data_IF_919830083350
#
_entry.id   IF_919830083350
#
_cell.length_a   1.000
_cell.length_b   1.000
_cell.length_c   1.000
_cell.angle_alpha   90.00
_cell.angle_beta   90.00
_cell.angle_gamma   90.00
#
_symmetry.space_group_name_H-M   'P 1'
#
loop_
_entity.id
_entity.type
_entity.pdbx_description
1 polymer ?
#
# COMPACT_ATOMS: atom_id res chain seq x y z
N UNK A 1 -38.34 -7.23 28.74
CA UNK A 1 -37.21 -7.63 27.98
C UNK A 1 -35.98 -7.84 28.38
N UNK A 2 -35.14 -8.74 28.72
CA UNK A 2 -34.10 -8.90 29.42
C UNK A 2 -33.14 -9.16 28.88
N UNK A 3 -32.00 -8.38 27.93
CA UNK A 3 -31.03 -8.21 27.37
C UNK A 3 -30.21 -9.33 27.47
N UNK A 4 -30.08 -10.26 26.95
CA UNK A 4 -28.54 -11.28 27.07
C UNK A 4 -27.51 -10.90 26.97
N UNK A 5 -26.55 -10.30 27.78
CA UNK A 5 -25.44 -10.22 28.01
C UNK A 5 -24.90 -11.18 26.71
N UNK A 6 -24.02 -10.38 25.84
CA UNK A 6 -23.56 -11.32 25.04
C UNK A 6 -22.24 -11.37 25.88
N UNK A 7 -21.79 -12.75 25.75
CA UNK A 7 -20.53 -13.34 26.51
C UNK A 7 -19.50 -13.32 25.23
N UNK A 8 -18.69 -12.02 25.50
CA UNK A 8 -17.59 -11.68 24.66
C UNK A 8 -16.49 -12.65 25.29
N UNK A 9 -15.70 -13.49 24.47
CA UNK A 9 -14.32 -13.75 25.03
C UNK A 9 -13.25 -12.74 24.92
N UNK A 10 -12.63 -12.49 25.40
CA UNK A 10 -11.69 -11.40 24.86
C UNK A 10 -10.56 -12.17 23.94
N UNK A 11 -10.28 -11.17 22.81
CA UNK A 11 -9.13 -11.59 22.11
C UNK A 11 -7.82 -11.07 22.51
N UNK A 12 -6.59 -11.99 22.69
CA UNK A 12 -5.51 -11.43 23.16
C UNK A 12 -4.51 -11.42 21.67
N UNK A 13 -3.88 -10.45 20.83
CA UNK A 13 -3.07 -10.40 19.88
C UNK A 13 -2.08 -9.58 20.07
N UNK A 14 -0.36 -9.70 19.77
CA UNK A 14 0.90 -9.02 19.74
C UNK A 14 0.18 -7.85 19.43
N UNK A 15 -0.29 -7.57 18.01
CA UNK A 15 -0.33 -6.17 17.19
C UNK A 15 -2.38 -6.32 16.91
N UNK A 16 -2.54 -5.08 16.92
CA UNK A 16 -4.15 -5.17 17.15
C UNK A 16 -3.71 -3.74 15.30
N UNK A 17 -4.72 -4.62 14.13
CA UNK A 17 -4.18 -3.26 13.49
C UNK A 17 -5.90 -2.63 13.12
N UNK A 18 -6.01 -1.35 13.20
CA UNK A 18 -7.12 -0.83 12.95
C UNK A 18 -7.45 -0.43 11.37
N UNK A 19 -8.69 -0.97 10.81
CA UNK A 19 -8.64 -1.02 9.01
C UNK A 19 -8.08 -1.87 8.48
N UNK A 20 -8.95 -2.01 7.00
CA UNK A 20 -8.56 -2.97 6.20
C UNK A 20 -8.06 -2.42 4.71
N UNK A 21 -7.89 -1.38 4.86
CA UNK A 21 -7.11 -0.48 3.65
C UNK A 21 -5.70 -0.84 3.48
N UNK A 22 -5.04 -0.71 2.24
CA UNK A 22 -3.42 -1.03 1.76
C UNK A 22 -2.62 -0.75 2.81
N UNK A 23 -2.62 0.25 3.75
CA UNK A 23 -2.25 0.59 4.87
C UNK A 23 -1.71 -0.79 6.12
N UNK A 24 -3.39 -1.13 6.40
CA UNK A 24 -3.68 -1.89 7.61
C UNK A 24 -3.30 -3.38 6.88
N UNK A 25 -3.63 -3.63 5.58
CA UNK A 25 -2.90 -4.95 5.61
C UNK A 25 -1.63 -5.00 5.10
N UNK A 26 -1.05 -3.98 4.80
CA UNK A 26 0.67 -4.41 4.93
C UNK A 26 1.02 -3.90 6.70
N UNK A 27 0.50 -3.58 7.15
CA UNK A 27 1.26 -3.95 8.72
C UNK A 27 0.39 -5.63 9.43
N UNK A 28 -0.46 -5.47 9.34
CA UNK A 28 -0.87 -6.81 9.42
C UNK A 28 -0.38 -8.29 9.11
N UNK A 29 -0.09 -7.89 7.86
CA UNK A 29 0.91 -9.10 6.87
C UNK A 29 2.42 -9.55 7.23
N UNK A 30 2.95 -7.87 7.55
CA UNK A 30 4.13 -7.76 7.79
C UNK A 30 4.43 -7.97 9.44
N UNK A 31 3.32 -7.88 10.24
CA UNK A 31 3.24 -8.15 11.77
C UNK A 31 3.33 -9.69 11.70
N UNK A 32 2.58 -10.84 10.92
CA UNK A 32 2.52 -12.37 11.09
C UNK A 32 3.15 -12.70 10.36
N UNK A 33 4.04 -12.00 9.26
CA UNK A 33 5.27 -12.78 8.74
C UNK A 33 6.24 -12.97 10.14
N UNK A 34 6.53 -11.98 10.76
CA UNK A 34 7.52 -11.82 11.80
C UNK A 34 6.87 -12.62 13.00
N UNK A 35 6.37 -13.19 12.96
CA UNK A 35 5.85 -14.38 13.68
C UNK A 35 4.90 -13.81 15.00
N UNK A 36 4.18 -12.43 14.68
CA UNK A 36 3.06 -12.00 15.78
C UNK A 36 1.87 -12.48 15.54
N UNK A 37 1.62 -12.35 16.79
CA UNK A 37 -0.50 -12.65 16.76
C UNK A 37 -1.19 -11.65 16.41
N UNK A 38 -1.83 -11.21 15.44
CA UNK A 38 -2.41 -10.15 14.70
C UNK A 38 -3.73 -10.30 14.79
N UNK A 39 -4.96 -9.45 15.41
CA UNK A 39 -5.73 -9.07 14.91
C UNK A 39 -6.19 -7.54 14.02
N UNK A 40 -6.68 -8.21 13.59
CA UNK A 40 -7.32 -6.81 11.87
C UNK A 40 -8.74 -6.17 12.49
N UNK A 41 -9.35 -5.43 12.86
CA UNK A 41 -10.45 -4.64 12.87
C UNK A 41 -11.12 -4.03 11.68
N UNK A 42 -12.29 -4.38 11.35
CA UNK A 42 -12.82 -2.93 10.70
C UNK A 42 -13.94 -2.79 10.89
N UNK A 43 -13.99 -1.48 10.59
CA UNK A 43 -15.34 -0.84 10.86
C UNK A 43 -16.80 -1.18 10.24
N UNK A 44 -16.33 -1.66 8.52
CA UNK A 44 -17.45 -1.83 7.63
C UNK A 44 -17.87 -3.25 7.34
N UNK A 45 -18.63 -3.75 7.06
CA UNK A 45 -19.04 -5.48 6.95
C UNK A 45 -18.07 -5.78 5.84
N UNK A 46 -16.86 -5.55 4.62
CA UNK A 46 -16.06 -5.10 3.95
C UNK A 46 -14.77 -4.69 4.19
N UNK A 47 -14.14 -5.90 3.80
CA UNK A 47 -12.56 -4.97 3.95
C UNK A 47 -11.60 -4.63 2.37
N UNK A 48 -10.92 -4.13 2.48
CA UNK A 48 -10.19 -3.10 1.40
C UNK A 48 -10.18 -1.37 1.76
N UNK A 49 -10.82 -0.91 2.69
CA UNK A 49 -11.16 0.50 2.31
C UNK A 49 -11.19 1.49 1.23
N UNK A 50 -10.69 2.43 1.49
CA UNK A 50 -10.60 3.64 0.39
C UNK A 50 -9.79 2.84 -0.68
N UNK A 51 -8.53 1.84 -0.50
CA UNK A 51 -7.69 1.41 -1.77
C UNK A 51 -8.37 0.24 -2.69
N UNK A 52 -9.43 -0.04 -2.11
CA UNK A 52 -10.38 -0.77 -2.75
C UNK A 52 -10.87 -0.22 -4.05
N UNK A 53 -11.01 1.24 -3.84
CA UNK A 53 -11.41 2.15 -4.93
C UNK A 53 -10.44 2.84 -5.92
N UNK A 54 -9.30 2.42 -5.37
CA UNK A 54 -8.27 3.08 -6.27
C UNK A 54 -7.50 2.60 -7.28
N UNK A 55 -6.89 3.03 -8.56
CA UNK A 55 -6.64 2.53 -9.44
C UNK A 55 -5.39 1.66 -9.24
N UNK A 56 -4.97 1.47 -7.74
CA UNK A 56 -3.81 0.51 -7.45
C UNK A 56 -2.24 1.08 -7.56
N UNK A 57 -1.98 2.24 -8.27
CA UNK A 57 -1.16 3.08 -8.23
C UNK A 57 -0.61 3.67 -6.96
N UNK A 58 1.01 3.00 -6.59
CA UNK A 58 1.93 3.79 -5.68
C UNK A 58 3.33 4.38 -6.37
N UNK A 59 3.45 5.41 -5.40
CA UNK A 59 4.69 6.49 -5.67
C UNK A 59 5.46 5.43 -4.99
N UNK A 60 6.90 5.20 -5.37
CA UNK A 60 7.32 4.53 -4.85
C UNK A 60 9.13 4.89 -5.44
N UNK A 61 9.41 5.59 -5.30
CA UNK A 61 11.30 6.31 -5.77
C UNK A 61 12.13 5.10 -5.06
N UNK A 62 12.80 4.78 -6.09
CA UNK A 62 14.12 3.83 -6.12
C UNK A 62 13.52 2.31 -6.01
N UNK A 63 12.69 2.27 -6.56
CA UNK A 63 11.88 0.61 -6.44
C UNK A 63 12.68 -0.16 -7.17
N UNK A 64 13.02 -1.83 -6.92
CA UNK A 64 13.54 -2.63 -7.30
C UNK A 64 13.23 -2.64 -9.17
N UNK A 65 12.22 -2.80 -9.36
CA UNK A 65 11.99 -2.64 -10.69
C UNK A 65 12.59 -1.31 -11.92
N UNK A 66 12.17 -0.86 -11.19
CA UNK A 66 13.23 0.78 -11.81
C UNK A 66 14.41 0.45 -12.27
N UNK A 67 15.40 -0.29 -10.88
CA UNK A 67 16.35 -0.47 -10.97
C UNK A 67 16.93 -1.52 -11.71
N UNK A 68 16.34 -2.67 -12.05
CA UNK A 68 16.31 -3.61 -13.38
C UNK A 68 16.15 -2.65 -14.55
N UNK A 69 15.35 -2.19 -15.05
CA UNK A 69 15.02 -1.26 -15.97
C UNK A 69 16.39 -0.06 -16.18
N UNK A 70 17.26 0.08 -15.24
CA UNK A 70 18.91 1.06 -15.53
C UNK A 70 18.42 2.05 -14.94
N UNK A 71 17.08 2.53 -14.71
CA UNK A 71 16.91 3.91 -13.82
C UNK A 71 17.62 3.53 -12.58
N UNK A 72 18.76 4.45 -12.35
CA UNK A 72 19.17 4.71 -11.44
C UNK A 72 18.85 6.27 -10.54
N UNK A 73 18.53 6.05 -9.04
CA UNK A 73 18.16 7.34 -8.61
C UNK A 73 19.17 7.66 -7.11
N UNK A 74 19.61 8.62 -7.25
CA UNK A 74 19.74 8.74 -5.86
C UNK A 74 19.05 9.55 -4.77
N UNK A 75 18.94 9.44 -3.74
CA UNK A 75 17.95 9.44 -2.71
C UNK A 75 17.45 11.04 -2.52
N UNK A 76 18.86 11.47 -2.99
CA UNK A 76 18.31 13.18 -2.74
C UNK A 76 17.22 13.87 -3.68
N UNK A 77 16.85 13.18 -4.78
CA UNK A 77 16.38 13.79 -6.45
C UNK A 77 14.70 13.77 -5.39
N UNK A 78 14.24 12.39 -4.98
CA UNK A 78 12.72 11.96 -4.45
C UNK A 78 12.82 12.83 -3.10
N UNK A 79 13.61 13.21 -2.20
CA UNK A 79 13.41 14.17 -0.92
C UNK A 79 13.12 15.68 -1.44
N UNK A 80 13.96 16.06 -2.18
CA UNK A 80 14.05 17.46 -3.14
C UNK A 80 12.84 17.77 -3.50
N UNK A 81 11.61 16.28 -4.38
CA UNK A 81 10.86 16.76 -5.05
C UNK A 81 9.61 16.77 -3.43
N UNK A 82 9.55 15.83 -2.52
CA UNK A 82 8.93 15.63 -1.98
C UNK A 82 8.94 17.10 -0.95
N UNK A 83 10.24 17.52 -0.63
CA UNK A 83 10.47 18.54 0.05
C UNK A 83 9.89 20.13 -0.60
N UNK A 84 9.68 20.22 -2.01
CA UNK A 84 8.95 21.41 -2.41
C UNK A 84 6.90 20.72 -2.38
N UNK A 85 6.51 19.84 -3.15
CA UNK A 85 5.55 19.31 -2.68
C UNK A 85 4.77 19.68 -1.32
N UNK A 86 5.70 18.67 -0.09
CA UNK A 86 4.81 19.40 1.21
C UNK A 86 4.82 20.19 1.71
N UNK A 87 6.11 21.35 0.93
CA UNK A 87 6.77 22.84 1.68
C UNK A 87 6.20 22.75 3.15
N UNK A 88 5.67 23.35 3.97
CA UNK A 88 5.85 23.31 5.49
C UNK A 88 5.23 22.23 6.22
N UNK A 89 5.10 21.29 5.49
CA UNK A 89 4.32 19.75 5.91
C UNK A 89 5.22 19.06 5.61
N UNK A 90 6.63 19.26 5.45
CA UNK A 90 7.69 18.46 5.33
C UNK A 90 8.22 18.06 6.52
N UNK A 91 7.98 17.07 7.21
CA UNK A 91 8.76 16.53 8.03
C UNK A 91 9.78 15.40 7.70
N UNK A 92 11.14 15.34 7.93
CA UNK A 92 12.52 15.01 7.15
C UNK A 92 13.05 13.68 7.73
N UNK A 93 12.39 13.37 9.10
CA UNK A 93 12.45 12.12 9.21
C UNK A 93 11.25 11.00 8.89
N UNK A 94 10.08 11.36 8.65
CA UNK A 94 9.09 10.26 8.13
C UNK A 94 9.59 10.53 6.65
N UNK A 95 9.86 11.37 5.80
CA UNK A 95 10.09 11.38 4.40
C UNK A 95 11.18 10.38 4.26
N UNK A 96 12.56 10.57 5.14
CA UNK A 96 13.96 9.57 5.05
C UNK A 96 13.40 7.92 5.16
N UNK A 97 12.59 8.09 6.61
CA UNK A 97 11.98 6.81 6.86
C UNK A 97 11.33 5.92 5.58
N UNK A 98 10.08 6.62 5.13
CA UNK A 98 9.56 6.57 4.05
C UNK A 98 10.59 6.03 2.83
N UNK A 99 11.50 6.74 2.44
CA UNK A 99 12.44 6.42 0.99
C UNK A 99 13.48 5.50 1.05
N UNK A 100 13.81 5.36 2.45
CA UNK A 100 14.77 4.42 2.78
C UNK A 100 14.11 2.82 3.04
N UNK A 101 12.72 2.75 3.52
CA UNK A 101 11.95 1.94 2.80
C UNK A 101 10.97 1.08 1.83
N UNK A 102 11.15 2.29 1.08
CA UNK A 102 10.53 2.16 -0.39
C UNK A 102 11.06 0.78 -0.68
N UNK A 103 12.30 0.52 -1.32
CA UNK A 103 13.00 -0.82 -2.03
C UNK A 103 12.47 -2.07 -1.26
N UNK A 104 12.98 -2.13 -0.13
CA UNK A 104 12.90 -2.98 0.71
C UNK A 104 11.12 -3.29 0.99
N UNK A 105 10.74 -2.32 0.90
CA UNK A 105 8.77 -3.02 1.31
C UNK A 105 7.92 -3.54 -0.01
N UNK A 106 8.72 -3.16 -1.28
CA UNK A 106 8.48 -3.91 -2.93
C UNK A 106 9.30 -4.66 -2.60
N UNK A 107 10.66 -5.54 -2.69
CA UNK A 107 11.07 -6.44 -2.36
C UNK A 107 10.41 -7.62 -1.41
N UNK A 108 9.92 -7.22 -0.45
CA UNK A 108 9.39 -7.98 0.55
C UNK A 108 7.82 -8.83 0.04
N UNK A 109 7.26 -7.62 -0.23
CA UNK A 109 5.89 -8.54 -0.68
C UNK A 109 5.87 -8.66 -1.71
N UNK A 110 6.66 -8.51 -2.75
CA UNK A 110 7.22 -9.36 -4.10
C UNK A 110 7.07 -10.90 -3.63
N UNK A 111 8.22 -10.78 -2.63
CA UNK A 111 9.06 -11.99 -2.28
C UNK A 111 7.77 -13.06 -1.59
N UNK A 112 7.17 -12.17 -0.70
CA UNK A 112 6.37 -13.63 0.26
C UNK A 112 5.05 -13.16 0.59
N UNK A 113 4.51 -12.26 -0.66
CA UNK A 113 3.05 -12.96 -0.82
C UNK A 113 2.68 -13.16 -2.39
N UNK A 114 1.41 -12.41 -2.69
CA UNK A 114 1.04 -12.95 -4.29
C UNK A 114 1.03 -11.35 -4.72
N UNK A 115 1.54 -10.71 -3.91
CA UNK A 115 1.41 -8.70 -4.49
C UNK A 115 2.57 -9.19 -5.92
N UNK A 116 2.07 -8.69 -6.88
CA UNK A 116 3.22 -8.21 -8.34
C UNK A 116 3.04 -6.63 -8.35
N UNK A 117 4.40 -6.15 -8.55
CA UNK A 117 3.66 -4.76 -9.45
C UNK A 117 4.32 -4.67 -10.96
N UNK A 118 3.42 -4.15 -11.64
CA UNK A 118 3.87 -3.55 -12.94
C UNK A 118 4.43 -2.43 -12.70
N UNK A 119 5.93 -2.28 -13.13
CA UNK A 119 6.54 -0.95 -13.70
C UNK A 119 5.84 0.25 -14.45
N UNK A 120 5.37 1.53 -14.15
CA UNK A 120 5.32 2.59 -14.88
C UNK A 120 6.38 3.00 -15.29
N UNK A 121 7.62 2.96 -15.51
CA UNK A 121 9.01 3.90 -15.78
C UNK A 121 8.56 4.72 -16.54
N UNK A 122 7.97 5.01 -17.60
CA UNK A 122 7.58 5.97 -18.82
C UNK A 122 6.58 6.81 -18.07
N UNK A 123 5.77 6.68 -16.68
CA UNK A 123 5.29 8.02 -16.09
C UNK A 123 6.00 8.91 -15.29
N UNK A 124 5.84 10.09 -15.62
CA UNK A 124 6.75 11.19 -14.89
C UNK A 124 5.85 11.29 -13.78
N UNK A 125 6.56 12.18 -12.79
CA UNK A 125 5.74 12.58 -11.77
C UNK A 125 4.84 14.04 -11.79
N UNK A 126 3.83 13.82 -11.05
CA UNK A 126 2.61 14.51 -11.38
C UNK A 126 2.55 16.19 -11.57
N UNK A 127 3.79 16.46 -11.30
CA UNK A 127 4.04 18.15 -10.96
C UNK A 127 5.36 17.91 -11.45
N UNK A 128 5.69 17.53 -12.77
CA UNK A 128 6.66 17.55 -14.01
C UNK A 128 7.63 18.81 -13.30
N UNK A 129 7.62 19.98 -13.05
CA UNK A 129 8.12 21.14 -13.12
C UNK A 129 8.96 21.45 -11.99
N UNK A 130 8.34 20.71 -10.59
CA UNK A 130 8.91 20.35 -9.32
C UNK A 130 10.50 20.33 -9.19
N UNK A 131 11.03 21.08 -8.72
CA UNK A 131 12.54 20.58 -8.37
C UNK A 131 12.53 19.06 -7.82
N UNK A 132 13.24 17.77 -8.62
CA UNK A 132 13.17 16.42 -7.98
C UNK A 132 12.39 15.50 -8.80
N UNK A 133 11.51 16.59 -9.63
CA UNK A 133 10.60 15.56 -9.96
C UNK A 133 11.37 14.50 -11.43
N UNK A 134 10.65 13.55 -11.70
CA UNK A 134 11.64 12.61 -12.26
C UNK A 134 10.48 12.18 -13.68
N UNK A 135 10.92 11.93 -14.36
CA UNK A 135 10.44 11.51 -15.69
C UNK A 135 9.67 10.46 -16.22
N UNK A 136 10.18 9.36 -15.00
CA UNK A 136 9.81 8.30 -14.78
C UNK A 136 10.30 7.23 -13.63
N UNK A 137 10.36 5.74 -13.49
CA UNK A 137 10.59 5.21 -12.55
C UNK A 137 10.03 4.88 -11.32
N UNK A 138 9.01 5.73 -10.87
CA UNK A 138 8.58 6.25 -9.11
C UNK A 138 7.13 5.41 -9.36
N UNK A 139 6.35 5.33 -10.55
CA UNK A 139 5.63 4.73 -10.07
C UNK A 139 5.37 3.21 -10.72
N UNK A 140 4.28 2.68 -9.60
CA UNK A 140 4.06 1.42 -9.22
C UNK A 140 2.56 1.00 -9.41
N UNK A 141 2.00 -0.27 -10.44
CA UNK A 141 0.81 -0.61 -10.30
C UNK A 141 0.98 -1.44 -10.02
N UNK A 142 0.05 -2.17 -8.87
CA UNK A 142 -0.53 -3.66 -8.34
C UNK A 142 -0.87 -4.51 -10.06
N UNK A 143 -0.58 -5.64 -9.86
CA UNK A 143 -0.93 -6.31 -11.51
C UNK A 143 -1.97 -6.99 -10.53
N UNK A 144 -2.83 -7.34 -11.68
CA UNK A 144 -4.10 -7.80 -12.18
C UNK A 144 -4.17 -9.59 -10.62
N UNK A 145 -4.77 -9.41 -10.01
CA UNK A 145 -4.70 -11.08 -9.13
C UNK A 145 -6.29 -11.44 -9.60
N UNK A 146 -6.10 -12.79 -9.65
CA UNK A 146 -7.57 -13.65 -9.45
C UNK A 146 -8.30 -13.80 -8.13
N UNK A 147 -9.23 -13.15 -8.30
CA UNK A 147 -9.91 -12.48 -6.57
C UNK A 147 -10.45 -14.21 -6.74
N UNK A 148 -10.82 -15.32 -7.47
CA UNK A 148 -11.76 -16.00 -7.03
C UNK A 148 -10.67 -17.18 -5.83
N UNK A 149 -9.54 -17.01 -5.68
CA UNK A 149 -8.26 -17.59 -5.12
C UNK A 149 -8.52 -16.80 -2.93
N UNK A 150 -9.12 -15.81 -3.25
CA UNK A 150 -9.53 -15.68 -1.50
C UNK A 150 -11.01 -16.23 -1.42
N UNK A 151 -11.38 -17.35 -2.07
CA UNK A 151 -12.15 -18.72 -2.03
C UNK A 151 -13.43 -17.48 -1.21
N UNK A 152 -13.80 -18.25 0.17
CA UNK A 152 -15.03 -17.70 1.03
C UNK A 152 -14.82 -16.43 1.68
N UNK A 153 -13.73 -15.24 1.20
CA UNK A 153 -13.51 -14.26 1.82
C UNK A 153 -13.54 -13.37 0.38
N UNK A 154 -13.47 -13.71 -0.54
CA UNK A 154 -14.16 -13.14 -1.62
C UNK A 154 -15.46 -11.79 -2.09
N UNK A 155 -16.69 -12.45 -1.10
CA UNK A 155 -18.20 -11.91 -0.88
C UNK A 155 -17.63 -10.88 0.63
N UNK A 156 -16.84 -10.62 0.96
CA UNK A 156 -15.88 -9.63 1.95
C UNK A 156 -15.27 -8.70 1.27
N UNK A 157 -14.79 -8.89 0.29
CA UNK A 157 -13.78 -8.39 -0.66
C UNK A 157 -14.94 -6.76 -0.92
N UNK A 158 -14.42 -5.53 -0.40
CA UNK A 158 -15.09 -4.18 -1.14
C UNK A 158 -14.85 -4.28 -2.64
N UNK A 159 -16.02 -4.05 -3.43
CA UNK A 159 -16.36 -3.83 -4.72
C UNK A 159 -15.64 -2.70 -5.20
N UNK A 160 -15.41 -2.37 -6.25
CA UNK A 160 -14.65 -0.97 -6.84
C UNK A 160 -16.19 0.01 -6.78
N UNK A 161 -15.55 1.57 -7.12
CA UNK A 161 -16.89 1.59 -7.25
C UNK A 161 -17.29 1.45 -9.18
N UNK A 162 -18.69 1.00 -9.36
CA UNK A 162 -18.80 1.06 -10.82
C UNK A 162 -18.84 2.28 -11.45
N UNK A 163 -18.74 3.57 -10.90
CA UNK A 163 -18.64 4.63 -12.13
C UNK A 163 -17.25 4.62 -12.31
N UNK A 164 -15.88 3.95 -11.28
CA UNK A 164 -14.40 4.39 -12.37
C UNK A 164 -14.18 3.19 -12.61
N UNK A 165 -15.12 2.31 -12.72
CA UNK A 165 -14.73 0.75 -13.20
C UNK A 165 -14.63 0.54 -14.93
N UNK A 166 -14.07 -0.31 -15.03
CA UNK A 166 -13.69 -0.07 -16.99
C UNK A 166 -13.94 -1.44 -17.65
N UNK A 167 -14.97 -1.97 -17.85
CA UNK A 167 -14.54 -3.30 -19.13
C UNK A 167 -15.27 -4.15 -17.57
N UNK A 168 -16.08 -4.44 -16.82
CA UNK A 168 -15.97 -4.89 -14.87
C UNK A 168 -17.43 -4.71 -14.54
#
# INVERSE_FOLDING_TARGET
MTSAAVETTPLTCDVLVVGSGAAGLAAAVTAAWHGRRVVLVEKDPVFGGASAWSGGWAWLPRNPLARRAGIEEDIEQPRTYLRHELGERYDAARIDAFLEACPHMVAFFERHTHLRFVDGNGIPDMHGDTPGAAEGGHQLVAAPYDARQLGPLLPRLRKTLRETSFMG
#
